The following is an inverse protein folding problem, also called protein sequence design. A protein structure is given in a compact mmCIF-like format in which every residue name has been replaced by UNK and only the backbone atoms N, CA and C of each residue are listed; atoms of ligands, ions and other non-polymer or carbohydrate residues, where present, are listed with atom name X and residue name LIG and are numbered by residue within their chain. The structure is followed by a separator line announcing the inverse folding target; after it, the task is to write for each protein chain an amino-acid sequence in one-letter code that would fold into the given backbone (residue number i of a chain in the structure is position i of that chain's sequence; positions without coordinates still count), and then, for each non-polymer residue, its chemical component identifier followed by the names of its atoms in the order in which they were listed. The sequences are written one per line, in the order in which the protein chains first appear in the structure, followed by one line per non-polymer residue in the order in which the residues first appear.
data_IF_121194612840
#
_entry.id   IF_121194612840
#
_cell.length_a   1.000
_cell.length_b   1.000
_cell.length_c   1.000
_cell.angle_alpha   90.00
_cell.angle_beta   90.00
_cell.angle_gamma   90.00
#
_symmetry.space_group_name_H-M   'P 1'
#
loop_
_entity.id
_entity.type
_entity.pdbx_description
1 polymer ?
#
# COMPACT_ATOMS: atom_id res chain seq x y z
N UNK A 1 19.83 31.06 23.16
CA UNK A 1 19.38 30.72 21.98
C UNK A 1 19.62 29.40 21.51
N UNK A 2 19.34 28.49 21.73
CA UNK A 2 19.67 26.98 21.44
C UNK A 2 19.53 26.62 20.32
N UNK A 3 20.54 26.54 19.15
CA UNK A 3 21.21 26.28 17.71
C UNK A 3 19.76 25.09 17.03
N UNK A 4 19.17 25.32 16.25
CA UNK A 4 18.66 24.61 15.33
C UNK A 4 19.72 23.34 15.27
N UNK A 5 20.34 23.59 15.17
CA UNK A 5 21.84 22.41 14.64
C UNK A 5 21.88 21.35 15.53
N UNK A 6 21.78 21.99 16.98
CA UNK A 6 21.93 21.24 18.12
C UNK A 6 20.63 20.05 18.39
N UNK A 7 19.18 20.75 17.87
CA UNK A 7 18.21 19.74 17.95
C UNK A 7 18.32 18.89 17.07
N UNK A 8 18.80 19.17 15.95
CA UNK A 8 18.69 18.31 14.50
C UNK A 8 19.86 17.02 14.96
N UNK A 9 20.75 17.38 15.50
CA UNK A 9 21.43 15.99 16.42
C UNK A 9 20.83 15.17 17.48
N UNK A 10 19.67 15.46 17.94
CA UNK A 10 19.47 14.77 18.94
C UNK A 10 18.12 14.09 18.40
N UNK A 11 17.71 14.00 17.27
CA UNK A 11 16.93 12.82 16.05
C UNK A 11 17.67 11.84 16.09
N UNK A 12 18.15 10.94 17.12
CA UNK A 12 18.68 9.60 16.90
C UNK A 12 18.04 8.80 15.57
N UNK A 13 18.78 8.69 14.69
CA UNK A 13 18.54 7.48 13.60
C UNK A 13 18.16 6.66 14.39
N UNK A 14 16.43 5.96 14.50
CA UNK A 14 16.59 5.00 15.06
C UNK A 14 16.89 3.89 14.11
N UNK A 15 17.61 2.71 14.63
CA UNK A 15 18.19 1.98 14.19
C UNK A 15 16.81 1.06 13.19
N UNK A 16 16.65 1.09 12.02
CA UNK A 16 15.56 0.74 11.29
C UNK A 16 15.33 -0.79 11.66
N UNK A 17 14.26 -1.28 12.65
CA UNK A 17 13.88 -2.47 13.16
C UNK A 17 13.47 -3.34 11.58
N UNK A 18 14.31 -4.44 11.58
CA UNK A 18 14.28 -5.18 10.42
C UNK A 18 12.97 -5.81 10.33
N UNK A 19 12.11 -6.16 11.12
CA UNK A 19 10.56 -6.22 10.99
C UNK A 19 9.86 -5.30 10.91
N UNK A 20 10.56 -4.23 10.08
CA UNK A 20 9.63 -3.32 9.27
C UNK A 20 8.85 -3.60 8.35
N UNK A 21 7.74 -3.53 8.21
CA UNK A 21 6.54 -3.67 7.39
C UNK A 21 7.10 -2.55 6.70
N UNK A 22 7.81 -2.57 5.20
CA UNK A 22 7.49 -1.44 4.11
C UNK A 22 6.33 -0.89 4.63
N UNK A 23 6.14 0.48 3.61
CA UNK A 23 5.22 0.97 3.69
C UNK A 23 3.83 0.13 3.06
N UNK A 24 4.51 -0.67 1.73
CA UNK A 24 3.82 -1.23 0.91
C UNK A 24 3.28 -2.21 1.83
N UNK A 25 3.74 -3.12 2.77
CA UNK A 25 3.44 -4.23 3.44
C UNK A 25 1.90 -3.89 4.69
N UNK A 26 2.11 -2.89 4.75
CA UNK A 26 1.16 -2.02 5.91
C UNK A 26 -0.09 -1.78 5.02
N UNK A 27 0.19 -1.77 3.90
CA UNK A 27 -0.80 -1.19 2.60
C UNK A 27 -1.54 -2.14 2.34
N UNK A 28 -0.87 -3.43 2.14
CA UNK A 28 -1.39 -4.84 1.52
C UNK A 28 -2.04 -5.12 2.61
N UNK A 29 -1.64 -4.72 3.98
CA UNK A 29 -2.31 -5.52 5.23
C UNK A 29 -3.22 -4.96 5.30
N UNK A 30 -3.86 -2.94 5.44
CA UNK A 30 -5.01 -2.27 5.45
C UNK A 30 -5.85 -2.80 4.26
N UNK A 31 -5.10 -2.97 3.22
CA UNK A 31 -6.10 -3.41 1.80
C UNK A 31 -7.18 -4.59 2.30
N UNK A 32 -5.99 -5.65 2.52
CA UNK A 32 -7.02 -7.04 3.27
C UNK A 32 -7.52 -6.81 4.08
N UNK A 33 -7.40 -5.76 5.30
CA UNK A 33 -8.47 -5.81 6.47
C UNK A 33 -9.30 -5.25 6.12
N UNK A 34 -9.53 -4.31 4.93
CA UNK A 34 -10.43 -4.05 4.42
C UNK A 34 -11.75 -4.20 3.48
N UNK A 35 -10.83 -5.17 2.42
CA UNK A 35 -11.88 -6.48 2.17
C UNK A 35 -12.23 -7.65 2.49
N UNK A 36 -11.98 -7.99 3.81
CA UNK A 36 -12.28 -8.73 4.50
C UNK A 36 -11.53 -10.36 4.11
N UNK A 37 -10.18 -9.91 3.60
CA UNK A 37 -9.45 -11.34 3.36
C UNK A 37 -8.33 -12.07 3.60
N UNK A 38 -8.95 -13.14 4.45
CA UNK A 38 -8.28 -14.07 4.94
C UNK A 38 -7.53 -15.03 4.73
N UNK A 39 -7.74 -15.21 3.44
CA UNK A 39 -6.95 -16.42 2.45
C UNK A 39 -5.21 -16.18 2.77
N UNK A 40 -5.05 -17.59 2.99
CA UNK A 40 -2.98 -18.05 3.16
C UNK A 40 -2.86 -18.15 2.11
N UNK A 41 -3.03 -18.82 1.05
CA UNK A 41 -2.61 -18.84 -0.56
C UNK A 41 -3.31 -18.45 -1.16
N UNK A 42 -2.73 -18.34 -2.64
CA UNK A 42 -3.38 -17.54 -3.83
C UNK A 42 -4.44 -16.45 -4.21
N UNK A 43 -5.60 -16.42 -4.74
CA UNK A 43 -6.28 -14.98 -4.45
C UNK A 43 -6.77 -14.41 -3.64
N UNK A 44 -6.28 -13.17 -2.76
CA UNK A 44 -6.90 -12.85 -1.35
C UNK A 44 -5.72 -12.71 -0.36
N UNK A 45 -4.55 -13.13 -0.68
CA UNK A 45 -3.27 -13.67 0.21
C UNK A 45 -2.31 -12.40 0.31
N UNK A 46 -1.87 -12.13 1.16
CA UNK A 46 -0.54 -11.14 1.25
C UNK A 46 0.63 -11.38 -0.20
N UNK A 47 0.82 -12.41 -0.24
CA UNK A 47 1.74 -12.34 -0.81
C UNK A 47 1.04 -12.00 -2.34
N UNK A 48 -0.13 -12.25 -2.55
CA UNK A 48 -0.79 -12.15 -4.16
C UNK A 48 -0.95 -10.68 -4.05
N UNK A 49 -1.53 -9.64 -2.95
CA UNK A 49 -1.57 -8.66 -3.32
C UNK A 49 0.19 -7.63 -2.94
N UNK A 50 0.73 -8.10 -2.85
CA UNK A 50 2.05 -8.06 -2.65
C UNK A 50 2.43 -7.79 -4.19
N UNK A 51 2.65 -8.56 -4.99
CA UNK A 51 3.07 -8.61 -6.09
C UNK A 51 2.71 -7.59 -6.92
N UNK A 52 1.05 -7.32 -6.88
CA UNK A 52 0.39 -6.15 -7.89
C UNK A 52 1.45 -4.74 -7.10
N UNK A 53 0.79 -4.74 -6.14
CA UNK A 53 1.50 -3.10 -5.43
C UNK A 53 3.28 -3.22 -5.10
N UNK A 54 3.68 -4.41 -5.77
CA UNK A 54 5.26 -3.90 -6.01
C UNK A 54 5.54 -3.74 -7.28
N UNK A 55 4.80 -3.54 -8.73
CA UNK A 55 4.88 -3.02 -9.94
C UNK A 55 4.03 -1.96 -9.91
N UNK A 56 3.00 -1.21 -9.35
CA UNK A 56 2.37 0.09 -9.12
C UNK A 56 3.18 0.88 -8.15
N UNK A 57 3.58 0.11 -7.32
CA UNK A 57 4.51 1.37 -6.27
C UNK A 57 3.29 1.98 -5.07
N UNK A 58 4.01 2.20 -4.26
CA UNK A 58 3.36 2.99 -2.87
C UNK A 58 1.86 3.57 -3.18
N UNK A 59 2.46 4.71 -3.89
CA UNK A 59 1.56 6.01 -4.23
C UNK A 59 0.58 5.93 -4.91
N UNK A 60 0.60 4.82 -5.97
CA UNK A 60 -0.12 4.51 -6.73
C UNK A 60 -1.83 3.67 -6.30
N UNK A 61 -0.83 2.82 -5.19
CA UNK A 61 -1.52 1.66 -4.52
C UNK A 61 -2.58 2.89 -3.44
N UNK A 62 -2.06 3.87 -2.52
CA UNK A 62 -2.68 4.48 -2.03
C UNK A 62 -4.10 5.29 -3.08
N UNK A 63 -3.28 5.90 -3.37
CA UNK A 63 -4.76 6.90 -4.60
C UNK A 63 -5.69 5.92 -5.22
N UNK A 64 -5.23 4.19 -5.52
CA UNK A 64 -6.59 3.37 -6.12
C UNK A 64 -7.39 3.61 -4.66
N UNK A 65 -6.49 2.88 -3.34
CA UNK A 65 -7.64 2.65 -2.20
C UNK A 65 -7.96 3.93 -2.15
N UNK A 66 -7.61 4.97 -1.70
CA UNK A 66 -8.34 6.03 -1.30
C UNK A 66 -9.36 6.18 -2.21
N UNK A 67 -9.49 6.55 -3.40
CA UNK A 67 -10.61 6.33 -4.73
C UNK A 67 -11.46 5.48 -4.54
N UNK A 68 -11.17 4.30 -3.46
CA UNK A 68 -12.41 3.09 -3.41
C UNK A 68 -12.89 3.70 -2.42
N UNK A 69 -11.87 4.03 -1.48
CA UNK A 69 -12.98 4.43 0.13
C UNK A 69 -14.09 5.50 -0.10
N UNK A 70 -13.77 6.34 -0.97
CA UNK A 70 -14.11 7.50 -1.17
C UNK A 70 -15.98 7.36 -2.22
N UNK A 71 -15.70 5.87 -2.65
CA UNK A 71 -16.63 5.85 -3.96
C UNK A 71 -18.02 5.02 -3.15
N UNK A 72 -18.90 5.01 -3.36
CA UNK A 72 -20.18 5.01 -2.68
C UNK A 72 -20.26 3.18 -3.54
N UNK A 73 -19.60 2.59 -3.67
CA UNK A 73 -19.53 1.67 -4.92
C UNK A 73 -19.97 0.23 -3.80
N UNK A 74 -21.31 -0.20 -4.29
CA UNK A 74 -21.59 -1.66 -3.91
C UNK A 74 -20.51 -2.83 -3.29
N UNK A 75 -19.78 -2.64 -4.41
CA UNK A 75 -18.73 -3.63 -4.09
C UNK A 75 -17.14 -2.79 -4.23
N UNK A 76 -16.60 -2.88 -3.06
CA UNK A 76 -15.62 -2.07 -3.32
C UNK A 76 -13.94 -2.83 -3.45
N UNK A 77 -14.46 -3.87 -3.05
CA UNK A 77 -13.20 -4.60 -3.73
C UNK A 77 -13.06 -5.25 -4.72
N UNK A 78 -14.59 -5.63 -5.90
CA UNK A 78 -14.69 -5.13 -7.00
C UNK A 78 -13.72 -4.31 -7.88
N UNK A 79 -14.02 -3.27 -7.38
CA UNK A 79 -13.96 -2.01 -8.34
C UNK A 79 -12.58 -1.34 -7.84
N UNK A 80 -11.82 -1.28 -6.27
CA UNK A 80 -10.49 -2.01 -6.38
C UNK A 80 -9.52 -2.99 -7.28
N UNK A 81 -10.01 -4.27 -7.41
CA UNK A 81 -9.11 -5.08 -8.70
C UNK A 81 -9.47 -4.20 -10.06
N UNK A 82 -10.82 -4.15 -10.90
CA UNK A 82 -10.75 -3.12 -11.55
C UNK A 82 -9.84 -2.75 -12.06
N UNK A 83 -9.74 -1.37 -10.89
CA UNK A 83 -8.89 -0.24 -11.21
C UNK A 83 -7.19 -0.48 -11.19
N UNK A 84 -7.01 -1.43 -9.93
CA UNK A 84 -5.55 -2.33 -10.26
C UNK A 84 -5.74 -2.96 -11.95
N UNK A 85 -6.31 -3.50 -12.29
CA UNK A 85 -6.36 -3.95 -13.69
C UNK A 85 -5.33 -3.25 -14.92
N UNK A 86 -6.89 -2.41 -14.59
CA UNK A 86 -6.71 -1.17 -15.51
C UNK A 86 -5.33 -0.75 -15.58
N UNK A 87 -4.89 -0.05 -14.59
CA UNK A 87 -3.54 0.40 -14.32
C UNK A 87 -2.45 -0.28 -15.17
N UNK A 88 -2.53 -1.78 -14.54
CA UNK A 88 -1.99 -2.39 -14.46
C UNK A 88 -1.75 -2.58 -16.65
N UNK A 89 -2.43 -2.32 -17.19
CA UNK A 89 -2.55 -2.52 -18.77
C UNK A 89 -2.37 -1.40 -19.27
N UNK A 90 -2.25 -0.36 -18.54
CA UNK A 90 -1.52 1.25 -19.15
C UNK A 90 -0.14 1.18 -19.19
N UNK A 91 0.29 0.56 -17.99
CA UNK A 91 1.82 0.60 -17.78
C UNK A 91 2.86 -0.69 -18.99
N UNK A 92 1.64 -1.23 -19.66
CA UNK A 92 2.43 -2.39 -20.61
C UNK A 92 2.27 -2.08 -21.56
N UNK A 93 1.64 -0.49 -21.88
CA UNK A 93 1.81 0.54 -23.27
C UNK A 93 3.09 1.61 -23.64
N UNK A 94 3.35 1.87 -22.79
CA UNK A 94 4.63 2.59 -22.89
C UNK A 94 5.87 1.96 -22.65
#
# INVERSE_FOLDING_TARGET
MEDIKTTLGKVKNKVRNPHLHSELHTLVDEARTRFGETATKGKGSFAFYLGFFKRLGVQKVRQLLGEVVESDASDPKRLFWYKVAKESKTDSKN
#
